data_IF_649092479636
#
_entry.id   IF_649092479636
#
_cell.length_a   1.000
_cell.length_b   1.000
_cell.length_c   1.000
_cell.angle_alpha   90.00
_cell.angle_beta   90.00
_cell.angle_gamma   90.00
#
_symmetry.space_group_name_H-M   'P 1'
#
loop_
_entity.id
_entity.type
_entity.pdbx_description
1 polymer ?
#
# COMPACT_ATOMS: atom_id res chain seq x y z
N UNK A 1 45.71 -18.89 -30.57
CA UNK A 1 45.04 -17.36 -30.00
C UNK A 1 43.93 -17.41 -29.89
N UNK A 2 42.99 -18.07 -30.91
CA UNK A 2 41.57 -17.69 -31.17
C UNK A 2 40.33 -17.89 -29.90
N UNK A 3 41.03 -18.99 -29.00
CA UNK A 3 39.85 -19.18 -27.59
C UNK A 3 40.12 -18.43 -26.47
N UNK A 4 41.28 -17.78 -26.55
CA UNK A 4 41.21 -16.90 -25.06
C UNK A 4 41.08 -15.44 -25.55
N UNK A 5 41.17 -15.27 -27.03
CA UNK A 5 39.98 -13.74 -27.60
C UNK A 5 38.33 -14.10 -26.94
N UNK A 6 38.11 -15.06 -27.65
CA UNK A 6 36.67 -15.23 -27.14
C UNK A 6 36.43 -15.48 -25.82
N UNK A 7 37.23 -16.10 -24.71
CA UNK A 7 36.69 -15.92 -23.35
C UNK A 7 36.65 -14.35 -22.91
N UNK A 8 37.67 -13.71 -23.64
CA UNK A 8 38.12 -12.15 -23.65
C UNK A 8 36.45 -11.21 -23.41
N UNK A 9 35.88 -11.48 -24.93
CA UNK A 9 34.86 -10.94 -25.31
C UNK A 9 33.75 -11.65 -24.47
N UNK A 10 33.43 -12.66 -24.08
CA UNK A 10 32.58 -13.48 -23.29
C UNK A 10 32.36 -12.35 -21.86
N UNK A 11 33.63 -12.16 -21.37
CA UNK A 11 33.81 -11.33 -19.98
C UNK A 11 33.63 -10.27 -19.69
N UNK A 12 33.50 -9.80 -21.43
CA UNK A 12 33.26 -8.47 -21.49
C UNK A 12 31.97 -8.28 -21.59
N UNK A 13 31.31 -9.16 -22.31
CA UNK A 13 29.82 -9.01 -22.89
C UNK A 13 29.11 -9.14 -21.25
N UNK A 14 29.57 -9.81 -20.39
CA UNK A 14 29.26 -10.35 -19.00
C UNK A 14 28.82 -9.26 -17.95
N UNK A 15 30.27 -8.76 -17.88
CA UNK A 15 30.66 -7.13 -17.24
C UNK A 15 29.80 -6.09 -17.82
N UNK A 16 30.00 -5.92 -18.93
CA UNK A 16 28.51 -4.93 -19.84
C UNK A 16 26.89 -5.22 -19.17
N UNK A 17 26.91 -6.80 -19.59
CA UNK A 17 25.55 -6.97 -19.37
C UNK A 17 25.14 -6.57 -17.30
N UNK A 18 26.01 -7.17 -16.90
CA UNK A 18 25.56 -6.68 -15.49
C UNK A 18 26.08 -5.63 -15.03
N UNK A 19 26.31 -4.89 -15.95
CA UNK A 19 26.21 -3.10 -15.63
C UNK A 19 24.89 -2.26 -15.69
N UNK A 20 24.56 -2.86 -17.13
CA UNK A 20 23.25 -2.66 -17.40
C UNK A 20 21.99 -2.75 -17.05
N UNK A 21 21.59 -3.80 -15.95
CA UNK A 21 20.83 -3.96 -15.47
C UNK A 21 20.60 -2.97 -13.70
N UNK A 22 20.83 -2.16 -13.53
CA UNK A 22 20.95 -1.40 -12.75
C UNK A 22 19.67 -0.34 -13.00
N UNK A 23 18.55 -0.54 -13.26
CA UNK A 23 17.47 0.23 -13.42
C UNK A 23 17.20 0.72 -11.95
N UNK A 24 17.50 1.74 -12.07
CA UNK A 24 17.35 2.92 -10.79
C UNK A 24 15.59 3.22 -10.84
N UNK A 25 14.79 2.71 -9.86
CA UNK A 25 12.90 3.01 -10.04
C UNK A 25 13.36 4.56 -9.47
N UNK A 26 12.99 5.26 -10.13
CA UNK A 26 12.41 6.58 -9.98
C UNK A 26 11.03 6.54 -9.21
N UNK A 27 11.17 6.52 -8.12
CA UNK A 27 9.74 6.88 -7.57
C UNK A 27 9.08 7.96 -7.46
N UNK A 28 8.10 8.55 -8.43
CA UNK A 28 7.77 9.89 -8.40
C UNK A 28 6.27 9.36 -7.10
N UNK A 29 6.07 10.51 -6.49
CA UNK A 29 4.82 11.16 -5.53
C UNK A 29 4.47 11.76 -6.30
N UNK A 30 2.64 11.34 -6.48
CA UNK A 30 1.96 12.86 -6.95
C UNK A 30 1.16 12.88 -5.81
N UNK A 31 1.48 14.47 -5.87
CA UNK A 31 0.69 15.12 -5.00
C UNK A 31 -0.91 15.65 -5.32
N UNK A 32 -1.87 14.38 -5.15
CA UNK A 32 -3.14 14.26 -5.09
C UNK A 32 -3.70 15.56 -5.33
N UNK A 33 -3.54 16.56 -3.88
CA UNK A 33 -4.32 17.94 -3.85
C UNK A 33 -4.10 18.72 -4.78
N UNK A 34 -2.24 18.73 -5.53
CA UNK A 34 -2.25 20.13 -6.31
C UNK A 34 -1.92 19.14 -7.06
N UNK A 35 -1.98 17.88 -7.97
CA UNK A 35 -1.20 17.48 -9.22
C UNK A 35 -0.20 17.69 -9.71
N UNK A 36 0.78 18.06 -8.67
CA UNK A 36 2.19 18.25 -8.78
C UNK A 36 2.49 16.62 -8.55
N UNK A 37 3.83 16.34 -9.65
CA UNK A 37 4.43 15.39 -9.19
C UNK A 37 5.91 15.60 -8.85
N UNK A 38 6.38 14.99 -7.89
CA UNK A 38 7.73 15.27 -7.49
C UNK A 38 8.68 13.62 -7.15
N UNK A 39 9.70 14.01 -8.16
CA UNK A 39 10.75 13.00 -8.05
C UNK A 39 11.05 12.78 -6.34
N UNK A 40 10.66 11.67 -5.80
CA UNK A 40 11.63 11.19 -4.53
C UNK A 40 12.50 10.27 -4.82
N UNK A 41 13.85 11.40 -5.18
CA UNK A 41 14.99 11.56 -4.88
C UNK A 41 15.47 10.33 -4.14
N UNK A 42 16.43 9.82 -3.47
CA UNK A 42 16.51 8.99 -2.80
C UNK A 42 17.18 10.13 -1.72
N UNK A 43 16.24 9.73 -0.71
CA UNK A 43 16.26 10.77 0.08
C UNK A 43 17.33 9.68 1.60
N UNK A 44 18.49 10.37 1.62
CA UNK A 44 19.48 9.64 2.50
C UNK A 44 18.86 9.66 3.83
N UNK A 45 17.89 9.41 4.61
CA UNK A 45 17.89 9.61 5.50
C UNK A 45 18.52 8.36 6.57
N UNK A 46 19.84 9.15 7.17
CA UNK A 46 20.40 8.85 8.17
C UNK A 46 21.44 7.46 7.56
N UNK A 47 21.81 6.99 5.87
CA UNK A 47 23.12 6.60 5.86
C UNK A 47 22.65 4.78 5.47
N UNK A 48 21.10 4.66 5.41
CA UNK A 48 20.86 4.01 4.79
C UNK A 48 19.22 4.00 2.94
N UNK A 49 19.98 2.81 2.74
CA UNK A 49 19.18 2.81 1.42
C UNK A 49 18.01 2.14 1.63
N UNK A 50 16.94 3.18 0.98
CA UNK A 50 15.60 2.62 1.29
C UNK A 50 15.95 1.52 -0.33
N UNK A 51 15.25 0.19 -0.07
CA UNK A 51 15.24 -0.60 -1.17
C UNK A 51 13.95 -0.46 -1.35
N UNK A 52 13.77 -0.47 -2.86
CA UNK A 52 12.52 -0.37 -3.70
C UNK A 52 11.64 -0.75 -3.17
N UNK A 53 11.43 -2.45 -2.78
CA UNK A 53 10.77 -3.10 -2.07
C UNK A 53 10.19 -2.61 -0.71
N UNK A 54 10.84 -2.36 0.11
CA UNK A 54 10.26 -1.51 0.94
C UNK A 54 9.62 -0.43 1.17
N UNK A 55 10.04 0.29 0.25
CA UNK A 55 9.20 1.49 0.24
C UNK A 55 8.01 1.20 -0.59
N UNK A 56 7.76 0.69 -1.81
CA UNK A 56 6.58 -0.03 -1.97
C UNK A 56 5.47 -0.71 -0.95
N UNK A 57 6.38 -1.51 -0.23
CA UNK A 57 5.68 -1.88 0.68
C UNK A 57 4.72 -1.03 2.26
N UNK A 58 5.35 -0.21 2.18
CA UNK A 58 5.33 1.44 3.26
C UNK A 58 4.71 1.76 2.51
N UNK A 59 4.18 1.97 1.29
CA UNK A 59 3.38 2.75 0.62
C UNK A 59 1.57 2.08 0.65
N UNK A 60 1.65 0.82 0.36
CA UNK A 60 1.11 -0.16 0.28
C UNK A 60 -0.23 -0.26 1.82
N UNK A 61 0.73 -0.03 3.16
CA UNK A 61 0.90 -0.25 4.21
C UNK A 61 0.01 0.75 4.66
N UNK A 62 0.30 2.19 4.19
CA UNK A 62 0.18 3.43 4.54
C UNK A 62 -1.69 3.70 3.98
N UNK A 63 -1.80 3.37 2.74
CA UNK A 63 -2.78 3.36 2.10
C UNK A 63 -3.90 2.65 2.23
N UNK A 64 -3.47 1.59 2.79
CA UNK A 64 -3.93 0.51 3.36
C UNK A 64 -4.47 0.90 4.83
N UNK A 65 -3.73 0.83 5.80
CA UNK A 65 -4.39 1.49 7.07
C UNK A 65 -5.16 2.75 6.76
N UNK A 66 -4.76 3.92 6.05
CA UNK A 66 -5.66 5.06 5.89
C UNK A 66 -7.27 4.57 5.07
N UNK A 67 -7.82 3.63 4.49
CA UNK A 67 -8.78 3.49 3.69
C UNK A 67 -9.23 2.34 5.08
N UNK A 68 -8.94 1.60 5.91
CA UNK A 68 -9.33 0.40 6.81
C UNK A 68 -9.89 1.49 8.34
N UNK A 69 -9.23 2.99 8.32
CA UNK A 69 -10.04 3.08 9.51
C UNK A 69 -10.17 4.39 9.33
N UNK A 70 -10.82 4.87 8.04
CA UNK A 70 -11.67 5.77 7.33
C UNK A 70 -13.21 5.82 7.44
N UNK A 71 -13.95 6.78 7.60
CA UNK A 71 -14.98 6.92 8.04
C UNK A 71 -15.32 8.51 7.54
N UNK A 72 -15.85 8.46 6.57
CA UNK A 72 -16.28 10.13 5.67
C UNK A 72 -18.09 10.48 6.42
N UNK A 73 -18.62 11.82 6.30
CA UNK A 73 -19.96 12.28 6.45
C UNK A 73 -20.12 12.03 5.32
N UNK A 74 -19.90 11.76 4.43
CA UNK A 74 -20.11 11.79 2.64
C UNK A 74 -20.22 10.21 2.52
N UNK A 75 -21.36 9.70 2.19
CA UNK A 75 -21.86 8.73 2.09
C UNK A 75 -21.29 7.62 0.85
N UNK A 76 -21.09 8.47 -0.20
CA UNK A 76 -20.16 8.35 -2.22
C UNK A 76 -18.60 8.04 -1.47
N UNK A 77 -18.21 8.77 -0.63
CA UNK A 77 -16.62 8.42 0.10
C UNK A 77 -16.36 6.88 0.14
N UNK A 78 -17.24 7.03 1.34
CA UNK A 78 -17.68 5.52 2.13
C UNK A 78 -17.74 4.40 1.11
N UNK A 79 -18.69 4.28 0.14
CA UNK A 79 -18.87 3.61 -0.84
C UNK A 79 -17.84 3.56 -1.96
N UNK A 80 -16.95 4.34 -2.17
CA UNK A 80 -15.46 4.25 -2.77
C UNK A 80 -14.89 3.87 -2.30
N UNK A 81 -14.59 3.74 -0.95
CA UNK A 81 -13.01 3.59 -0.58
C UNK A 81 -13.51 2.05 0.65
N UNK A 82 -14.75 1.73 0.86
CA UNK A 82 -15.23 0.40 1.39
C UNK A 82 -16.41 -0.43 1.53
N UNK A 83 -17.24 0.38 0.10
CA UNK A 83 -18.44 -0.35 -0.26
C UNK A 83 -18.00 -1.86 -0.71
N UNK A 84 -19.29 -2.34 -0.67
CA UNK A 84 -19.65 -3.63 -1.15
C UNK A 84 -19.29 -3.56 -2.96
N UNK A 85 -18.06 -3.93 -3.32
CA UNK A 85 -17.68 -4.35 -4.81
C UNK A 85 -18.63 -5.38 -5.39
N UNK A 86 -19.88 -5.35 -6.32
CA UNK A 86 -20.14 -5.41 -7.55
C UNK A 86 -19.51 -6.65 -8.66
N UNK A 87 -18.71 -5.70 -8.88
CA UNK A 87 -17.54 -6.21 -9.75
C UNK A 87 -16.57 -6.11 -9.31
N UNK A 88 -15.85 -7.31 -9.03
CA UNK A 88 -14.47 -7.27 -8.26
C UNK A 88 -13.39 -7.26 -9.25
N UNK A 89 -13.63 -7.42 -10.43
CA UNK A 89 -12.77 -8.04 -11.71
C UNK A 89 -12.81 -6.14 -12.60
N UNK A 90 -13.27 -5.66 -12.38
CA UNK A 90 -12.83 -4.35 -13.24
C UNK A 90 -12.54 -3.02 -12.52
N UNK A 91 -13.01 -3.13 -11.03
CA UNK A 91 -12.81 -1.89 -10.32
C UNK A 91 -11.51 -1.59 -9.86
N UNK A 92 -10.47 -2.62 -10.19
CA UNK A 92 -9.10 -2.11 -9.49
C UNK A 92 -8.25 -1.39 -10.72
N UNK A 93 -8.57 -1.36 -11.84
CA UNK A 93 -8.06 -0.26 -13.09
C UNK A 93 -7.17 -1.24 -14.19
N UNK A 94 -7.66 -2.35 -14.00
CA UNK A 94 -7.68 -3.14 -15.49
C UNK A 94 -7.27 -2.81 -16.95
N UNK A 95 -8.13 -1.53 -17.52
CA UNK A 95 -8.83 -0.98 -18.58
C UNK A 95 -8.16 -0.02 -18.87
N UNK A 96 -6.98 0.41 -19.29
CA UNK A 96 -5.78 1.12 -19.16
C UNK A 96 -6.58 2.75 -20.61
N UNK A 97 -8.28 2.03 -20.95
CA UNK A 97 -8.86 2.88 -21.56
C UNK A 97 -9.48 4.03 -21.21
N UNK A 98 -9.78 3.98 -19.51
CA UNK A 98 -10.47 5.56 -19.50
C UNK A 98 -9.45 6.10 -18.37
N UNK A 99 -9.23 7.11 -18.51
CA UNK A 99 -8.48 8.12 -17.40
C UNK A 99 -9.42 8.61 -16.42
N UNK A 100 -10.39 8.11 -16.11
CA UNK A 100 -11.23 8.18 -14.53
C UNK A 100 -10.33 7.35 -13.96
N UNK A 101 -10.32 7.80 -12.41
CA UNK A 101 -10.24 6.85 -11.39
C UNK A 101 -11.30 6.47 -11.13
N UNK A 102 -11.15 5.35 -11.36
CA UNK A 102 -12.03 4.53 -10.77
C UNK A 102 -11.85 4.25 -9.02
N UNK A 103 -12.54 4.95 -8.41
CA UNK A 103 -11.93 5.20 -6.72
C UNK A 103 -13.42 4.10 -6.25
N UNK A 104 -13.70 3.41 -6.64
CA UNK A 104 -15.17 2.51 -6.08
C UNK A 104 -13.82 1.40 -5.24
N UNK A 105 -14.30 1.03 -4.80
CA UNK A 105 -13.58 -0.10 -3.91
C UNK A 105 -11.96 -0.02 -3.44
N UNK A 106 -11.76 0.93 -2.71
CA UNK A 106 -10.09 1.18 -2.96
C UNK A 106 -9.66 0.34 -2.21
N UNK A 107 -10.18 -0.51 -1.01
CA UNK A 107 -9.91 -1.52 0.26
C UNK A 107 -9.67 -2.58 -0.31
N UNK A 108 -10.40 -3.23 -1.41
CA UNK A 108 -10.55 -4.23 -2.01
C UNK A 108 -9.36 -4.39 -3.30
N UNK A 109 -8.67 -3.34 -3.72
CA UNK A 109 -7.39 -3.48 -4.62
C UNK A 109 -6.36 -3.65 -3.57
N UNK A 110 -6.51 -3.00 -3.02
CA UNK A 110 -4.91 -2.77 -1.78
C UNK A 110 -5.13 -4.31 -0.68
N UNK A 111 -6.36 -5.07 -0.68
CA UNK A 111 -6.16 -6.36 0.37
C UNK A 111 -6.01 -7.87 -0.96
N UNK A 112 -6.30 -8.54 0.00
CA UNK A 112 -6.48 -10.03 -0.84
C UNK A 112 -8.03 -9.73 -0.76
N UNK A 113 -8.75 -11.17 -1.50
CA UNK A 113 -10.06 -11.01 -1.50
C UNK A 113 -10.48 -11.73 -0.26
N UNK A 114 -9.63 -12.79 0.38
CA UNK A 114 -10.14 -13.30 1.90
C UNK A 114 -10.05 -12.14 3.04
N UNK A 115 -9.20 -11.48 3.40
CA UNK A 115 -8.87 -9.90 3.86
C UNK A 115 -10.45 -9.08 3.65
N UNK A 116 -10.14 -8.94 2.56
CA UNK A 116 -11.96 -7.85 1.85
C UNK A 116 -13.02 -8.80 2.25
N UNK A 117 -13.20 -10.10 2.00
CA UNK A 117 -14.30 -10.43 2.38
C UNK A 117 -14.51 -10.57 4.17
N UNK A 118 -13.77 -10.40 4.91
CA UNK A 118 -13.51 -10.36 6.31
C UNK A 118 -13.86 -8.75 7.02
N UNK A 119 -13.31 -8.08 6.43
CA UNK A 119 -13.74 -6.54 6.17
C UNK A 119 -15.19 -6.50 6.24
N UNK A 120 -15.98 -6.87 4.76
CA UNK A 120 -17.00 -6.75 4.94
C UNK A 120 -18.15 -7.50 5.67
N UNK A 121 -17.68 -8.78 5.94
CA UNK A 121 -18.19 -9.53 6.90
C UNK A 121 -18.61 -9.04 8.24
N UNK A 122 -17.11 -8.59 8.92
CA UNK A 122 -16.59 -8.19 10.66
C UNK A 122 -16.92 -6.86 10.71
N UNK A 123 -16.27 -6.03 9.97
CA UNK A 123 -16.19 -4.58 10.06
C UNK A 123 -17.01 -3.72 9.86
N UNK A 124 -17.14 -3.60 8.03
CA UNK A 124 -18.48 -3.20 7.69
C UNK A 124 -19.41 -2.91 8.01
N UNK A 125 -20.43 -3.55 8.70
CA UNK A 125 -21.77 -3.36 9.53
C UNK A 125 -21.80 -2.13 10.46
N UNK A 126 -20.52 -2.66 11.15
CA UNK A 126 -19.67 -1.62 12.44
C UNK A 126 -19.79 0.19 11.87
N UNK A 127 -18.92 0.05 10.84
CA UNK A 127 -18.47 1.01 10.32
C UNK A 127 -20.10 1.65 9.75
N UNK A 128 -20.89 0.90 8.95
CA UNK A 128 -22.40 1.60 8.67
C UNK A 128 -23.34 2.39 9.39
N UNK A 129 -23.28 1.39 10.89
CA UNK A 129 -23.75 1.82 11.87
C UNK A 129 -23.50 3.28 12.80
N UNK A 130 -21.72 3.19 12.58
CA UNK A 130 -21.12 4.40 12.72
C UNK A 130 -21.76 5.73 12.04
N UNK A 131 -21.73 5.48 10.93
CA UNK A 131 -21.64 6.57 9.71
C UNK A 131 -22.87 7.05 9.74
N UNK A 132 -24.16 6.23 10.44
CA UNK A 132 -25.62 6.57 10.55
C UNK A 132 -26.08 7.46 11.81
N UNK A 133 -24.74 7.42 12.64
CA UNK A 133 -24.62 8.17 14.36
C UNK A 133 -24.34 9.30 13.86
N UNK A 134 -23.24 9.87 12.55
CA UNK A 134 -22.69 10.93 12.48
C UNK A 134 -21.85 11.14 12.73
N UNK A 135 -20.69 9.63 12.98
CA UNK A 135 -19.35 9.56 13.14
C UNK A 135 -18.84 9.34 12.08
N UNK A 136 -17.56 10.39 12.29
CA UNK A 136 -16.26 10.33 10.88
C UNK A 136 -15.26 10.12 11.85
N UNK A 137 -14.37 9.58 11.18
CA UNK A 137 -13.07 8.53 11.82
C UNK A 137 -12.02 8.74 10.50
N UNK A 138 -10.57 9.11 11.41
CA UNK A 138 -9.27 9.03 9.92
C UNK A 138 -8.57 8.45 11.17
N UNK A 139 -7.17 7.81 10.67
CA UNK A 139 -6.52 7.67 11.18
C UNK A 139 -5.32 8.94 10.82
N UNK A 140 -4.50 9.52 11.75
CA UNK A 140 -3.94 10.15 12.04
C UNK A 140 -2.62 9.65 11.32
N UNK A 141 -2.05 9.87 10.27
CA UNK A 141 -1.10 9.55 9.41
C UNK A 141 0.40 9.75 9.78
N UNK A 142 0.68 10.95 10.71
CA UNK A 142 1.83 11.48 11.28
C UNK A 142 1.95 11.03 12.23
N UNK A 143 1.57 9.89 12.80
CA UNK A 143 1.46 9.15 13.92
C UNK A 143 1.56 7.65 13.80
N UNK A 144 1.94 7.43 12.48
CA UNK A 144 1.97 6.37 12.07
C UNK A 144 3.42 6.12 12.30
N UNK A 145 3.34 4.49 12.69
CA UNK A 145 5.00 3.77 13.30
C UNK A 145 5.07 2.25 12.41
N UNK A 146 6.13 2.38 11.49
CA UNK A 146 6.09 1.28 11.10
C UNK A 146 7.54 0.22 11.34
N UNK A 147 7.38 -0.86 12.00
CA UNK A 147 8.62 -2.02 11.75
C UNK A 147 8.58 -3.22 11.16
N UNK A 148 9.11 -3.49 10.40
CA UNK A 148 9.29 -4.51 9.66
C UNK A 148 9.35 -6.14 11.07
N UNK A 149 9.40 -6.60 11.15
CA UNK A 149 9.30 -7.95 11.88
C UNK A 149 10.17 -9.22 11.46
N UNK A 150 10.22 -9.06 9.92
CA UNK A 150 11.07 -10.00 9.10
C UNK A 150 12.21 -9.03 8.09
N UNK A 151 13.24 -10.19 7.80
CA UNK A 151 13.34 -9.03 6.50
C UNK A 151 12.57 -9.31 5.25
N UNK A 152 12.74 -8.08 4.61
CA UNK A 152 12.30 -6.97 3.86
C UNK A 152 12.54 -7.90 2.37
N UNK A 153 11.51 -8.61 1.76
CA UNK A 153 11.98 -9.42 0.31
C UNK A 153 10.95 -9.10 -0.98
N UNK A 154 11.15 -8.92 -2.02
CA UNK A 154 10.49 -8.98 -2.88
C UNK A 154 8.98 -9.76 -2.90
N UNK A 155 8.82 -10.90 -2.54
CA UNK A 155 7.84 -11.69 -1.95
C UNK A 155 6.87 -11.30 -0.99
N UNK A 156 7.51 -10.15 -0.48
CA UNK A 156 6.39 -9.73 0.93
C UNK A 156 7.41 -9.76 2.52
N UNK A 157 6.36 -9.02 3.44
CA UNK A 157 6.84 -9.30 4.76
C UNK A 157 5.72 -8.72 5.88
N UNK A 158 5.71 -9.71 6.99
CA UNK A 158 5.02 -9.26 8.24
C UNK A 158 5.95 -7.85 8.35
N UNK A 159 4.71 -6.60 8.85
CA UNK A 159 5.04 -5.65 9.57
C UNK A 159 4.79 -5.16 10.73
N UNK A 160 4.79 -4.85 11.82
CA UNK A 160 4.15 -3.96 13.11
C UNK A 160 4.10 -2.70 12.80
N UNK A 161 2.60 -2.28 13.02
CA UNK A 161 2.33 -0.79 13.23
C UNK A 161 1.96 -0.20 14.54
N UNK A 162 1.69 0.87 14.80
CA UNK A 162 0.83 1.75 15.30
C UNK A 162 0.57 3.02 14.89
N UNK A 163 -0.67 3.18 14.88
CA UNK A 163 -1.13 4.56 14.64
C UNK A 163 -2.41 4.91 15.35
N UNK A 164 -2.52 6.65 15.41
CA UNK A 164 -3.43 7.18 16.46
C UNK A 164 -4.80 7.16 15.41
N UNK A 165 -5.86 6.79 15.85
CA UNK A 165 -7.53 6.84 14.80
C UNK A 165 -8.01 7.77 15.81
N UNK A 166 -8.63 9.39 14.79
CA UNK A 166 -9.57 10.40 15.52
C UNK A 166 -10.51 10.50 15.08
N UNK A 167 -11.47 10.96 16.21
CA UNK A 167 -13.43 10.57 15.86
C UNK A 167 -13.38 12.38 15.69
N UNK A 168 -14.44 12.70 14.88
CA UNK A 168 -15.25 14.32 15.10
C UNK A 168 -15.89 14.28 16.59
N UNK A 169 -15.89 13.17 17.38
CA UNK A 169 -15.85 13.32 18.53
C UNK A 169 -15.29 13.15 20.05
N UNK A 170 -13.96 13.70 19.43
CA UNK A 170 -12.90 14.12 20.37
C UNK A 170 -12.71 13.03 20.91
N UNK A 171 -12.76 11.29 20.44
CA UNK A 171 -12.16 10.40 21.00
C UNK A 171 -10.75 10.26 20.03
N UNK A 172 -9.75 9.57 20.79
CA UNK A 172 -8.63 9.22 19.89
C UNK A 172 -8.66 7.90 20.91
N UNK A 173 -8.11 6.70 20.14
CA UNK A 173 -7.36 5.53 20.15
C UNK A 173 -6.16 5.37 19.51
N UNK A 174 -5.08 5.02 20.08
CA UNK A 174 -4.01 4.26 20.12
C UNK A 174 -4.33 2.61 19.49
N UNK A 175 -4.17 2.14 18.47
CA UNK A 175 -4.14 1.21 17.68
C UNK A 175 -2.84 0.46 17.19
N UNK A 176 -2.95 -0.78 17.45
CA UNK A 176 -1.47 -1.55 17.41
C UNK A 176 -1.70 -2.66 16.49
N UNK A 177 -0.84 -3.04 15.86
CA UNK A 177 -1.24 -4.26 15.35
C UNK A 177 -0.15 -5.25 14.03
N UNK A 178 -0.71 -6.06 13.61
CA UNK A 178 0.17 -6.69 12.43
C UNK A 178 -0.23 -6.45 11.08
N UNK A 179 0.56 -6.40 10.00
CA UNK A 179 -0.04 -6.21 8.73
C UNK A 179 0.98 -7.03 7.83
N UNK A 180 0.55 -7.99 7.17
CA UNK A 180 1.14 -9.00 6.36
C UNK A 180 1.16 -8.42 4.96
N UNK A 181 1.78 -8.51 3.91
CA UNK A 181 2.34 -7.89 2.50
C UNK A 181 2.93 -9.19 2.04
N UNK A 182 2.08 -9.18 0.71
CA UNK A 182 2.81 -10.21 0.09
C UNK A 182 2.61 -9.40 -1.80
N UNK A 183 3.13 -9.92 -2.84
CA UNK A 183 3.44 -9.65 -4.08
C UNK A 183 2.70 -10.80 -4.71
N UNK A 184 1.44 -10.71 -4.88
CA UNK A 184 1.23 -11.89 -5.54
C UNK A 184 -0.05 -11.37 -6.62
N UNK A 185 -0.72 -10.03 -6.25
CA UNK A 185 -1.63 -9.56 -7.03
C UNK A 185 -1.68 -8.57 -8.32
N UNK A 186 -1.84 -9.70 -9.24
CA UNK A 186 -1.31 -9.12 -10.52
C UNK A 186 -2.59 -7.46 -10.63
N UNK A 187 -3.43 -7.46 -10.03
CA UNK A 187 -4.58 -6.42 -10.53
C UNK A 187 -4.42 -5.03 -10.42
N UNK A 188 -3.10 -4.52 -9.20
CA UNK A 188 -3.26 -3.52 -8.63
C UNK A 188 -1.86 -2.68 -9.53
N UNK A 189 -2.13 -2.10 -10.47
CA UNK A 189 -0.47 -1.96 -11.29
C UNK A 189 0.08 -0.52 -10.11
N UNK A 190 -0.91 -0.10 -9.60
CA UNK A 190 0.58 1.38 -8.96
C UNK A 190 1.08 1.05 -8.02
N UNK A 191 0.60 -0.65 -7.61
CA UNK A 191 1.62 -0.85 -5.98
C UNK A 191 2.58 -2.40 -6.91
N UNK A 192 2.58 -2.45 -7.91
CA UNK A 192 4.08 -3.68 -8.38
C UNK A 192 3.32 -4.91 -8.18
N UNK A 193 1.78 -5.54 -7.56
CA UNK A 193 1.76 -6.25 -7.17
C UNK A 193 1.33 -6.80 -5.94
N UNK A 194 1.78 -5.39 -5.31
CA UNK A 194 2.17 -5.51 -3.75
C UNK A 194 0.76 -5.57 -2.77
N UNK A 195 0.08 -6.01 -1.94
CA UNK A 195 -1.18 -5.88 -0.96
C UNK A 195 -1.31 -6.72 0.12
N UNK A 196 -2.25 -6.13 0.59
CA UNK A 196 -2.12 -6.79 2.12
C UNK A 196 -3.17 -8.06 2.29
N UNK A 197 -2.27 -8.99 2.81
CA UNK A 197 -2.58 -10.39 3.02
C UNK A 197 -2.92 -10.63 4.15
N UNK A 198 -2.55 -10.12 4.92
CA UNK A 198 -3.09 -10.74 6.53
C UNK A 198 -3.14 -9.33 7.16
N UNK A 199 -3.94 -8.68 7.94
CA UNK A 199 -4.25 -7.89 9.00
C UNK A 199 -4.87 -7.97 10.26
N UNK A 200 -3.91 -7.64 11.45
CA UNK A 200 -4.60 -7.56 13.05
C UNK A 200 -4.37 -6.62 13.93
N UNK A 201 -5.26 -5.98 13.99
CA UNK A 201 -5.12 -4.76 14.96
C UNK A 201 -6.11 -5.07 15.96
N UNK A 202 -5.38 -4.28 17.52
CA UNK A 202 -6.13 -3.81 18.47
C UNK A 202 -5.95 -2.46 19.60
N UNK A 203 -6.91 -2.10 20.11
CA UNK A 203 -7.09 -1.05 20.64
C UNK A 203 -5.82 -1.20 21.72
N UNK A 204 -5.60 -0.16 21.94
CA UNK A 204 -3.98 -0.20 23.48
C UNK A 204 -4.92 0.86 24.02
N UNK A 205 -5.18 0.21 25.47
CA UNK A 205 -6.08 0.85 26.55
C UNK A 205 -4.77 1.39 27.72
N UNK A 206 -4.43 2.95 27.61
CA UNK A 206 -3.98 3.29 28.26
C UNK A 206 -4.09 2.94 30.44
#
# INVERSE_FOLDING_TARGET
MSVFFMILVACGLLMWANRSSKIHPFLISVNQVTGQWEIVGHSHIRGHEIKAAQSLQESVIYKFIQNWFYISSDDSVNQAIWGECSDRKVTCGRDNTSSTEVKECALYCIATDDLYDQFVKNTLPNYQQRFLRGEVWSADMLTLQLKPLTAITPAGNTWQFRVTVVSNQNSKMDIFGIIDISNNKQTFAPSLGYHVSGFYAYKVNK
#
